data_IF_761861393303
#
_entry.id   IF_761861393303
#
_cell.length_a   1.000
_cell.length_b   1.000
_cell.length_c   1.000
_cell.angle_alpha   90.00
_cell.angle_beta   90.00
_cell.angle_gamma   90.00
#
_symmetry.space_group_name_H-M   'P 1'
#
loop_
_entity.id
_entity.type
_entity.pdbx_description
1 polymer ?
#
# COMPACT_ATOMS: atom_id res chain seq x y z
N UNK A 1 20.71 12.06 13.40
CA UNK A 1 20.70 13.01 11.95
C UNK A 1 19.17 12.53 11.49
N UNK A 2 18.28 13.76 11.55
CA UNK A 2 16.49 13.60 11.21
C UNK A 2 16.41 13.45 9.47
N UNK A 3 15.95 12.62 9.47
CA UNK A 3 15.28 12.50 7.80
C UNK A 3 13.67 12.78 7.66
N UNK A 4 13.66 13.54 6.78
CA UNK A 4 12.77 14.09 6.81
C UNK A 4 11.49 12.95 5.91
N UNK A 5 10.53 12.01 6.54
CA UNK A 5 10.41 11.37 6.29
C UNK A 5 8.71 11.69 6.10
N UNK A 6 8.06 11.87 4.54
CA UNK A 6 6.71 12.04 3.98
C UNK A 6 6.48 13.55 4.18
N UNK A 7 5.74 13.89 3.26
CA UNK A 7 4.55 14.94 2.96
C UNK A 7 3.31 14.88 2.59
N UNK A 8 2.45 14.64 3.65
CA UNK A 8 0.98 14.51 3.60
C UNK A 8 0.37 15.32 3.35
N UNK A 9 -0.52 15.38 2.28
CA UNK A 9 -1.84 16.22 2.35
C UNK A 9 -2.69 16.64 3.09
N UNK A 10 -2.65 17.79 3.46
CA UNK A 10 -3.57 18.70 4.55
C UNK A 10 -4.09 19.63 3.93
N UNK A 11 -5.54 19.89 4.36
CA UNK A 11 -6.50 20.67 4.14
C UNK A 11 -6.67 21.58 4.92
N UNK A 12 -6.40 22.91 5.09
CA UNK A 12 -6.73 23.91 6.38
C UNK A 12 -7.47 24.10 6.77
N UNK A 13 -7.76 23.88 8.12
CA UNK A 13 -9.14 24.30 9.02
C UNK A 13 -10.40 25.54 8.94
N UNK A 14 -11.03 25.99 8.68
CA UNK A 14 -12.21 26.51 8.63
C UNK A 14 -12.03 28.12 9.48
N UNK A 15 -11.65 27.99 10.54
CA UNK A 15 -10.92 28.80 11.41
C UNK A 15 -9.51 29.51 11.04
N UNK A 16 -8.81 28.79 10.65
CA UNK A 16 -7.25 29.17 10.09
C UNK A 16 -7.64 29.69 8.54
N UNK A 17 -8.40 29.32 7.56
CA UNK A 17 -8.74 30.19 6.58
C UNK A 17 -9.39 31.30 6.99
N UNK A 18 -9.96 31.28 8.07
CA UNK A 18 -10.88 32.48 8.15
C UNK A 18 -10.11 33.62 8.88
N UNK A 19 -9.07 33.28 9.22
CA UNK A 19 -7.92 34.67 9.87
C UNK A 19 -7.33 35.10 9.14
N UNK A 20 -7.13 34.11 7.77
CA UNK A 20 -6.12 34.58 6.45
C UNK A 20 -7.32 34.92 5.47
N UNK A 21 -8.97 35.77 5.41
CA UNK A 21 -9.07 35.82 4.46
C UNK A 21 -8.77 36.72 3.42
N UNK A 22 -8.09 37.67 3.89
CA UNK A 22 -7.20 38.84 3.00
C UNK A 22 -6.47 37.69 1.66
N UNK A 23 -5.97 36.50 1.87
CA UNK A 23 -4.97 36.02 1.47
C UNK A 23 -5.53 34.80 0.95
N UNK A 24 -6.06 34.29 -0.51
CA UNK A 24 -6.69 33.08 -0.82
C UNK A 24 -5.94 31.83 -1.30
N UNK A 25 -4.60 32.53 -0.98
CA UNK A 25 -3.74 30.91 -0.83
C UNK A 25 -3.91 30.31 0.06
N UNK A 26 -3.58 30.85 1.33
CA UNK A 26 -4.47 30.13 2.53
C UNK A 26 -5.63 29.21 2.41
N UNK A 27 -6.46 29.08 1.37
CA UNK A 27 -7.61 28.11 1.59
C UNK A 27 -7.52 26.95 1.02
N UNK A 28 -6.25 27.04 0.02
CA UNK A 28 -5.52 25.92 -0.61
C UNK A 28 -4.89 24.59 0.00
N UNK A 29 -5.43 23.38 -0.45
CA UNK A 29 -4.43 22.31 0.50
C UNK A 29 -2.97 22.71 -0.02
N UNK A 30 -2.07 22.08 1.02
CA UNK A 30 -0.49 21.55 0.79
C UNK A 30 -0.28 21.02 1.61
N UNK A 31 0.97 20.18 1.47
CA UNK A 31 1.53 19.13 2.31
C UNK A 31 2.20 19.58 3.53
N UNK A 32 2.26 18.95 4.52
CA UNK A 32 2.44 19.22 5.35
C UNK A 32 4.11 17.93 6.04
N UNK A 33 5.03 18.42 5.89
CA UNK A 33 6.49 17.21 6.11
C UNK A 33 6.59 16.89 7.84
N UNK A 34 6.81 15.46 8.33
CA UNK A 34 6.99 14.86 9.08
C UNK A 34 8.89 14.95 9.20
N UNK A 35 9.21 14.95 10.09
CA UNK A 35 11.04 15.18 10.67
C UNK A 35 10.79 13.55 11.46
N UNK A 36 11.18 12.25 11.66
CA UNK A 36 11.93 11.12 12.65
C UNK A 36 12.67 11.45 13.58
N UNK A 37 12.28 11.95 14.74
CA UNK A 37 13.57 11.34 15.75
C UNK A 37 13.71 10.52 16.12
N UNK A 38 15.27 9.89 16.30
CA UNK A 38 15.31 8.81 16.99
C UNK A 38 14.91 9.09 18.73
N UNK A 39 14.29 7.92 19.49
CA UNK A 39 14.37 7.56 20.54
C UNK A 39 14.86 6.50 21.60
N UNK A 40 15.88 6.41 22.53
CA UNK A 40 16.54 5.82 23.02
C UNK A 40 15.88 5.08 24.13
N UNK A 41 14.44 5.20 24.22
CA UNK A 41 14.07 4.25 24.92
C UNK A 41 13.00 3.16 24.22
N UNK A 42 13.61 2.85 22.79
CA UNK A 42 12.66 1.96 21.98
C UNK A 42 13.22 0.31 22.51
N UNK A 43 12.02 -0.19 22.79
CA UNK A 43 12.14 -1.56 23.06
C UNK A 43 12.08 -2.28 21.33
N UNK A 44 13.09 -3.58 21.70
CA UNK A 44 12.91 -4.24 20.45
C UNK A 44 11.59 -5.00 19.67
N UNK A 45 11.53 -4.60 18.59
CA UNK A 45 10.23 -5.32 18.25
C UNK A 45 10.42 -6.95 18.50
N UNK A 46 8.91 -7.42 18.92
CA UNK A 46 9.16 -9.17 19.02
C UNK A 46 8.45 -9.62 17.92
N UNK A 47 8.21 -10.47 17.52
CA UNK A 47 7.28 -11.24 16.79
C UNK A 47 7.25 -12.98 17.37
N UNK A 48 5.89 -13.15 16.82
CA UNK A 48 5.61 -14.52 17.16
C UNK A 48 5.03 -15.18 16.03
N UNK A 49 4.94 -16.18 15.26
CA UNK A 49 4.24 -16.85 14.30
C UNK A 49 3.76 -18.05 14.23
N UNK A 50 2.84 -18.08 13.76
CA UNK A 50 2.03 -19.78 14.24
C UNK A 50 1.64 -19.80 12.19
N UNK A 51 1.53 -20.96 12.20
CA UNK A 51 1.56 -21.47 11.14
C UNK A 51 1.00 -22.81 10.60
N UNK A 52 -0.23 -23.34 10.30
CA UNK A 52 -0.90 -24.39 10.09
C UNK A 52 -1.14 -24.88 9.09
N UNK A 53 -0.91 -25.48 8.18
CA UNK A 53 -0.18 -25.92 6.75
C UNK A 53 -1.09 -27.63 6.77
N UNK A 54 -1.76 -27.86 5.82
CA UNK A 54 -1.76 -29.07 4.85
C UNK A 54 -1.52 -28.89 3.71
N UNK A 55 -1.14 -30.23 3.40
CA UNK A 55 -0.93 -30.66 1.67
C UNK A 55 -1.31 -32.03 1.56
N UNK A 56 -1.91 -31.93 0.84
CA UNK A 56 -3.13 -33.19 0.27
C UNK A 56 -2.13 -33.34 -1.23
N UNK A 57 -1.67 -34.63 -1.53
CA UNK A 57 -0.89 -35.54 -2.58
C UNK A 57 -1.91 -36.60 -3.03
N UNK A 58 -3.02 -36.78 -3.58
CA UNK A 58 -3.56 -37.91 -4.06
C UNK A 58 -3.03 -38.63 -4.80
N UNK A 59 -2.20 -38.13 -5.73
CA UNK A 59 -1.17 -38.85 -7.16
C UNK A 59 -0.07 -38.00 -7.23
N UNK A 60 1.24 -39.18 -7.93
CA UNK A 60 2.20 -38.49 -7.92
C UNK A 60 2.56 -36.56 -8.68
N UNK A 61 1.15 -36.74 -10.05
CA UNK A 61 1.19 -35.53 -10.52
C UNK A 61 0.37 -34.02 -10.34
N UNK A 62 -0.44 -34.14 -8.89
CA UNK A 62 -0.58 -33.38 -8.31
C UNK A 62 -0.43 -33.68 -7.04
N UNK A 63 -0.28 -32.38 -6.64
CA UNK A 63 -0.08 -31.61 -4.98
C UNK A 63 -0.87 -29.95 -4.85
N UNK A 64 -1.38 -30.09 -3.42
CA UNK A 64 -2.16 -28.77 -3.38
C UNK A 64 -1.46 -28.59 -1.66
N UNK A 65 -1.32 -27.22 -1.58
CA UNK A 65 -0.84 -27.01 0.22
C UNK A 65 -1.75 -25.79 0.27
N UNK A 66 -2.04 -25.55 1.72
CA UNK A 66 -2.76 -24.67 2.13
C UNK A 66 -2.32 -24.58 3.46
N UNK A 67 -1.47 -22.84 3.27
CA UNK A 67 -1.20 -22.60 4.69
C UNK A 67 -2.28 -22.02 5.51
N UNK A 68 -2.42 -22.01 7.24
CA UNK A 68 -2.84 -20.60 7.48
C UNK A 68 -1.82 -19.84 8.35
N UNK A 69 -1.18 -18.93 7.75
CA UNK A 69 -0.30 -18.02 9.17
C UNK A 69 -0.99 -16.97 9.68
N UNK A 70 -0.99 -16.88 11.04
CA UNK A 70 -0.67 -15.81 11.76
C UNK A 70 0.64 -15.30 13.15
N UNK A 71 0.72 -13.77 12.39
CA UNK A 71 2.29 -13.07 13.00
C UNK A 71 1.14 -11.93 13.79
N UNK A 72 2.10 -11.92 14.96
CA UNK A 72 2.12 -11.01 15.68
C UNK A 72 2.93 -10.45 15.97
N UNK A 73 3.47 -9.20 15.36
CA UNK A 73 4.91 -8.71 15.93
C UNK A 73 4.33 -7.55 16.96
N UNK A 74 5.22 -7.54 18.38
CA UNK A 74 4.31 -6.96 19.43
C UNK A 74 5.59 -5.57 19.67
N UNK A 75 5.41 -4.87 20.36
CA UNK A 75 6.25 -3.34 20.12
C UNK A 75 6.68 -2.24 18.87
N UNK A 76 6.10 -3.18 17.89
CA UNK A 76 6.30 -2.46 16.53
C UNK A 76 6.84 -0.83 17.07
N UNK A 77 7.64 -0.55 16.48
CA UNK A 77 8.09 0.52 16.04
C UNK A 77 7.53 1.19 14.93
N UNK A 78 6.86 2.61 15.76
CA UNK A 78 6.41 3.36 14.36
C UNK A 78 6.37 4.63 14.62
N UNK A 79 6.24 5.69 13.85
CA UNK A 79 6.70 6.93 13.77
C UNK A 79 5.77 7.93 13.58
N UNK A 80 5.49 8.57 14.86
CA UNK A 80 4.64 9.69 15.28
C UNK A 80 2.61 9.70 15.66
N UNK A 81 3.05 8.37 16.01
CA UNK A 81 0.98 7.77 15.97
C UNK A 81 0.10 8.85 16.36
N UNK A 82 0.93 10.62 17.39
CA UNK A 82 0.11 11.09 17.49
C UNK A 82 0.23 12.73 16.56
N UNK A 83 0.36 12.09 15.26
CA UNK A 83 0.76 13.21 14.35
C UNK A 83 -0.57 14.14 14.08
N UNK A 84 -1.75 13.34 13.92
CA UNK A 84 -3.08 13.95 13.46
C UNK A 84 -3.92 14.72 14.80
N UNK A 85 -3.27 14.74 16.10
CA UNK A 85 -3.57 15.66 17.02
C UNK A 85 -2.69 16.51 17.41
N UNK A 86 -1.26 16.05 16.81
CA UNK A 86 -0.41 17.25 17.12
C UNK A 86 -0.23 18.58 15.82
N UNK A 87 -1.18 18.30 14.35
CA UNK A 87 -1.14 19.24 14.08
C UNK A 87 -2.75 19.89 14.32
N UNK A 88 -3.60 19.23 14.44
CA UNK A 88 -4.73 20.02 15.14
C UNK A 88 -4.58 20.79 16.51
N UNK A 89 -3.77 20.30 17.19
CA UNK A 89 -3.36 21.08 18.51
C UNK A 89 -2.87 22.28 17.88
N UNK A 90 -1.88 22.46 17.24
CA UNK A 90 -1.01 23.67 16.26
C UNK A 90 -2.58 24.70 15.69
N UNK A 91 -3.36 23.61 14.80
CA UNK A 91 -4.27 24.69 14.36
C UNK A 91 -5.29 25.41 15.23
N UNK A 92 -5.71 24.72 16.29
CA UNK A 92 -6.84 25.54 16.98
C UNK A 92 -5.95 26.76 18.11
N UNK A 93 -4.67 26.98 17.84
CA UNK A 93 -4.04 28.21 18.49
C UNK A 93 -4.40 29.08 17.76
N UNK A 94 -3.52 30.70 17.95
CA UNK A 94 -4.00 32.08 16.87
C UNK A 94 -2.35 32.45 16.54
N UNK A 95 -1.49 32.23 17.42
CA UNK A 95 0.27 32.77 17.43
C UNK A 95 0.79 31.40 17.26
N UNK A 96 1.71 31.50 16.36
CA UNK A 96 2.97 30.92 16.38
C UNK A 96 3.14 29.94 17.37
N UNK A 97 4.22 30.51 18.51
CA UNK A 97 4.31 30.57 19.94
C UNK A 97 3.43 29.39 20.69
N UNK A 98 1.67 30.30 20.31
CA UNK A 98 1.15 29.01 21.09
C UNK A 98 0.89 27.76 20.21
N UNK A 99 0.73 28.08 19.14
CA UNK A 99 0.74 26.80 18.65
C UNK A 99 2.12 25.83 18.83
N UNK A 100 3.13 26.39 18.38
CA UNK A 100 4.33 25.31 18.74
C UNK A 100 4.33 24.67 19.78
N UNK A 101 3.84 25.13 20.92
CA UNK A 101 3.78 24.61 22.83
C UNK A 101 2.58 23.90 22.60
N UNK A 102 1.20 23.85 21.58
CA UNK A 102 0.21 23.16 22.31
C UNK A 102 1.01 22.12 21.11
N UNK A 103 1.46 22.23 19.94
CA UNK A 103 2.67 20.85 19.54
C UNK A 103 2.72 19.83 20.12
N UNK A 104 3.80 20.70 20.88
CA UNK A 104 5.10 19.92 21.41
C UNK A 104 4.37 19.41 22.73
N UNK A 105 2.96 20.40 23.27
CA UNK A 105 2.41 19.53 24.20
C UNK A 105 1.87 18.02 23.98
N UNK A 106 1.78 17.92 23.20
CA UNK A 106 1.06 16.49 22.64
C UNK A 106 1.69 15.61 23.29
N UNK A 107 2.73 15.14 22.85
CA UNK A 107 3.84 14.16 23.78
C UNK A 107 5.64 14.24 23.47
N UNK A 108 5.88 13.91 24.07
CA UNK A 108 7.17 13.67 23.96
C UNK A 108 7.93 13.43 22.48
N UNK A 109 8.91 14.41 22.67
CA UNK A 109 9.60 13.96 21.38
C UNK A 109 8.76 14.76 19.86
N UNK A 110 7.72 15.61 20.11
CA UNK A 110 7.03 16.32 19.18
C UNK A 110 7.60 17.87 19.23
N UNK A 111 7.97 18.45 17.79
CA UNK A 111 8.37 19.76 17.95
C UNK A 111 8.24 20.39 16.72
N UNK A 112 7.40 21.59 16.39
CA UNK A 112 7.76 22.65 14.90
C UNK A 112 9.40 22.59 14.84
N UNK A 113 9.41 22.36 13.32
CA UNK A 113 11.06 22.45 13.03
C UNK A 113 10.73 23.39 12.29
N UNK A 114 10.15 23.52 10.66
CA UNK A 114 9.75 24.91 9.81
C UNK A 114 8.48 25.25 10.17
N UNK A 115 8.28 26.78 10.05
CA UNK A 115 6.95 27.50 9.77
C UNK A 115 7.20 28.13 8.28
N UNK A 116 6.07 28.30 8.21
CA UNK A 116 5.75 29.62 6.72
C UNK A 116 6.37 30.47 7.47
N UNK A 117 6.62 31.70 6.35
CA UNK A 117 6.70 33.02 6.39
C UNK A 117 5.34 33.53 7.39
N UNK A 118 5.21 34.32 7.84
CA UNK A 118 3.84 34.89 8.49
C UNK A 118 3.25 35.64 7.04
N UNK A 119 1.77 35.73 7.07
CA UNK A 119 0.82 36.29 6.03
C UNK A 119 1.29 37.74 5.76
N UNK A 120 2.26 38.42 4.51
CA UNK A 120 2.05 39.74 4.43
C UNK A 120 0.62 40.26 4.43
N UNK A 121 -0.41 39.96 4.23
CA UNK A 121 -2.07 40.52 4.53
C UNK A 121 -2.61 40.41 6.09
N UNK A 122 -2.01 39.20 6.79
CA UNK A 122 -2.33 39.10 7.86
C UNK A 122 -1.24 38.75 9.21
N UNK A 123 -0.03 39.53 9.40
CA UNK A 123 0.73 39.19 9.56
C UNK A 123 0.98 38.81 11.28
N UNK A 124 0.34 38.75 12.08
CA UNK A 124 -0.47 38.32 13.14
C UNK A 124 -1.31 37.40 13.51
N UNK A 125 -1.39 36.18 12.35
CA UNK A 125 -1.83 35.19 12.43
C UNK A 125 -1.01 34.07 12.65
N UNK A 126 -1.75 32.70 12.77
CA UNK A 126 -0.89 31.63 12.75
C UNK A 126 -0.42 31.36 11.34
N UNK A 127 1.14 31.44 11.39
CA UNK A 127 1.56 30.72 10.17
C UNK A 127 1.22 29.30 9.96
N UNK A 128 1.39 29.06 8.56
CA UNK A 128 1.27 27.46 8.07
C UNK A 128 2.56 26.46 9.04
N UNK A 129 2.30 25.81 9.52
CA UNK A 129 3.16 24.61 9.85
C UNK A 129 3.64 23.54 8.68
N UNK A 130 4.79 23.71 8.22
CA UNK A 130 5.55 23.10 7.12
C UNK A 130 6.33 21.75 7.40
N UNK A 131 6.80 21.73 8.28
CA UNK A 131 7.49 20.53 8.96
C UNK A 131 7.82 20.32 10.10
N UNK A 132 7.46 19.30 10.85
CA UNK A 132 7.42 19.20 12.48
C UNK A 132 8.13 17.64 12.81
N UNK A 133 8.78 17.68 14.28
CA UNK A 133 9.23 16.52 14.21
C UNK A 133 8.10 15.69 14.86
N UNK A 134 8.57 14.25 14.69
CA UNK A 134 8.06 13.01 15.48
C UNK A 134 8.76 12.25 15.70
N UNK A 135 8.39 11.50 17.15
CA UNK A 135 8.91 10.28 17.80
C UNK A 135 8.82 9.06 17.17
N UNK A 136 9.87 8.40 16.88
CA UNK A 136 9.67 6.91 17.35
C UNK A 136 9.51 7.01 18.33
N UNK A 137 8.44 5.71 18.78
CA UNK A 137 7.74 4.62 19.61
C UNK A 137 7.44 3.34 19.76
N UNK A 138 6.81 2.23 20.14
CA UNK A 138 6.67 1.12 20.00
C UNK A 138 4.86 1.20 20.73
N UNK A 139 4.48 0.77 19.48
CA UNK A 139 2.70 0.49 19.49
C UNK A 139 2.69 -0.58 19.91
N UNK A 140 1.46 -1.04 20.24
CA UNK A 140 1.11 -2.09 21.33
C UNK A 140 1.65 -3.63 20.26
N UNK A 141 0.95 -3.40 18.86
CA UNK A 141 1.17 -4.91 18.34
C UNK A 141 0.88 -4.56 17.04
N UNK A 142 1.38 -5.36 16.47
CA UNK A 142 0.38 -5.52 14.40
C UNK A 142 0.27 -6.81 14.20
N UNK A 143 -0.87 -7.00 13.77
CA UNK A 143 -1.40 -8.57 13.43
C UNK A 143 -1.35 -9.04 12.24
N UNK A 144 -0.84 -9.55 11.45
CA UNK A 144 -1.06 -9.83 9.98
C UNK A 144 -1.35 -11.50 9.83
N UNK A 145 -2.71 -11.62 9.23
CA UNK A 145 -3.06 -12.71 9.33
C UNK A 145 -3.87 -13.57 7.39
N UNK A 146 -3.67 -14.28 7.21
CA UNK A 146 -4.12 -14.46 6.16
C UNK A 146 -3.96 -16.40 5.36
N UNK A 147 -4.10 -16.73 4.31
CA UNK A 147 -3.74 -18.23 3.63
C UNK A 147 -3.08 -18.32 2.43
N UNK A 148 -1.77 -18.84 2.46
CA UNK A 148 -1.28 -18.68 1.60
C UNK A 148 -1.99 -20.38 0.77
N UNK A 149 -1.89 -20.30 -0.23
CA UNK A 149 -2.58 -21.61 -1.30
C UNK A 149 -1.41 -21.80 -2.07
N UNK A 150 -1.05 -23.46 -2.47
CA UNK A 150 -0.52 -23.57 -3.77
C UNK A 150 -0.64 -24.71 -4.19
N UNK A 151 -1.47 -24.61 -5.52
CA UNK A 151 -1.02 -26.23 -6.25
C UNK A 151 -0.51 -26.19 -7.51
N UNK A 152 -0.24 -27.68 -7.84
CA UNK A 152 0.86 -28.14 -8.55
C UNK A 152 0.31 -29.48 -9.41
N UNK A 153 0.03 -29.13 -10.83
CA UNK A 153 -0.27 -30.51 -11.62
C UNK A 153 1.06 -30.28 -12.81
N UNK A 154 0.92 -31.53 -12.92
CA UNK A 154 1.78 -32.03 -13.68
C UNK A 154 1.89 -33.72 -14.51
N UNK A 155 0.82 -33.33 -15.30
CA UNK A 155 0.02 -34.52 -16.33
C UNK A 155 0.86 -35.19 -17.31
N UNK A 156 1.25 -36.65 -17.80
CA UNK A 156 1.35 -36.78 -19.08
C UNK A 156 0.31 -36.84 -19.79
N UNK A 157 -0.48 -35.98 -20.71
CA UNK A 157 -1.23 -36.19 -21.53
C UNK A 157 -1.68 -37.38 -22.69
N UNK A 158 -0.45 -37.45 -22.77
CA UNK A 158 -0.11 -38.65 -24.28
C UNK A 158 1.63 -38.91 -23.96
N UNK A 159 2.44 -39.94 -24.33
CA UNK A 159 3.79 -39.44 -25.00
C UNK A 159 4.40 -38.48 -25.21
N UNK A 160 4.20 -37.54 -25.68
CA UNK A 160 4.63 -36.68 -26.58
C UNK A 160 3.94 -35.20 -26.13
N UNK A 161 2.96 -34.95 -25.40
CA UNK A 161 2.25 -33.66 -24.79
C UNK A 161 2.03 -33.94 -22.92
N UNK A 162 2.84 -33.18 -22.66
CA UNK A 162 2.26 -32.85 -20.70
C UNK A 162 1.65 -31.25 -20.84
N UNK A 163 1.08 -31.68 -19.43
CA UNK A 163 0.17 -30.02 -19.41
C UNK A 163 1.18 -30.01 -17.65
N UNK A 164 1.55 -28.69 -17.27
CA UNK A 164 1.70 -28.19 -16.19
C UNK A 164 0.65 -27.05 -15.59
N UNK A 165 0.28 -27.33 -14.64
CA UNK A 165 -0.25 -26.00 -14.40
C UNK A 165 0.48 -25.98 -12.86
N UNK A 166 0.38 -24.50 -12.54
CA UNK A 166 1.01 -24.10 -11.37
C UNK A 166 0.32 -23.06 -10.92
N UNK A 167 -0.53 -22.62 -9.36
CA UNK A 167 -1.14 -22.06 -9.05
C UNK A 167 -0.51 -21.45 -7.23
N UNK A 168 -0.43 -19.84 -7.78
CA UNK A 168 0.14 -19.67 -6.25
C UNK A 168 -0.52 -18.25 -5.57
N UNK A 169 -1.78 -18.75 -4.54
CA UNK A 169 -2.71 -17.66 -4.44
C UNK A 169 -2.48 -17.16 -2.43
N UNK A 170 -2.13 -15.82 -2.00
CA UNK A 170 -2.20 -15.25 -0.91
C UNK A 170 -3.34 -14.61 -0.89
N UNK A 171 -3.93 -14.86 0.51
CA UNK A 171 -5.31 -13.90 0.58
C UNK A 171 -4.96 -13.84 2.45
N UNK A 172 -5.13 -12.28 2.40
CA UNK A 172 -4.79 -11.52 3.75
C UNK A 172 -6.22 -11.32 4.14
N UNK A 173 -5.94 -12.01 5.30
CA UNK A 173 -7.52 -12.08 6.18
C UNK A 173 -6.93 -10.78 6.88
N UNK A 174 -6.32 -10.57 7.94
CA UNK A 174 -6.43 -9.22 8.68
C UNK A 174 -4.95 -9.13 8.60
N UNK A 175 -4.64 -7.59 8.62
CA UNK A 175 -3.67 -6.46 8.39
C UNK A 175 -4.02 -5.46 9.72
N UNK A 176 -3.58 -5.58 11.24
CA UNK A 176 -4.24 -4.75 12.28
C UNK A 176 -3.05 -4.31 12.54
N UNK A 177 -2.97 -2.69 13.09
CA UNK A 177 -1.89 -2.31 13.83
C UNK A 177 -3.28 -1.49 14.93
N UNK A 178 -2.25 -1.83 16.38
CA UNK A 178 -3.63 -1.69 17.11
C UNK A 178 -2.20 -0.31 17.94
N UNK A 179 -2.51 0.80 17.91
CA UNK A 179 -1.81 2.06 18.53
C UNK A 179 -1.75 2.26 19.98
N UNK A 180 -0.63 2.59 20.31
CA UNK A 180 -0.46 2.93 21.54
C UNK A 180 -2.01 3.43 22.64
N UNK A 181 -2.68 4.41 22.04
CA UNK A 181 -3.82 4.47 22.13
C UNK A 181 -5.17 3.18 22.47
N UNK A 182 -4.93 2.08 21.80
CA UNK A 182 -5.88 1.00 21.90
C UNK A 182 -6.51 1.64 20.40
N UNK A 183 -6.38 2.34 19.66
CA UNK A 183 -7.18 1.87 18.62
C UNK A 183 -6.76 1.07 17.15
N UNK A 184 -7.56 0.19 16.33
CA UNK A 184 -7.19 -0.49 15.74
C UNK A 184 -7.63 -0.03 14.19
N UNK A 185 -6.00 0.07 13.62
CA UNK A 185 -6.13 0.83 12.23
C UNK A 185 -5.94 -0.49 11.13
N UNK A 186 -7.32 -0.71 10.52
CA UNK A 186 -7.21 -2.10 9.68
C UNK A 186 -6.77 -1.69 7.94
N UNK A 187 -5.79 -2.40 7.56
CA UNK A 187 -4.99 -2.10 6.56
C UNK A 187 -5.69 -2.64 5.39
N UNK A 188 -5.64 -4.02 5.77
CA UNK A 188 -6.39 -5.46 4.40
C UNK A 188 -7.06 -5.10 3.91
N UNK A 189 -7.00 -4.82 2.54
CA UNK A 189 -8.26 -4.30 1.33
C UNK A 189 -8.22 -2.92 1.22
N UNK A 190 -8.05 -2.22 1.86
CA UNK A 190 -7.55 -0.54 1.78
C UNK A 190 -6.41 -0.30 1.78
N UNK A 191 -6.35 1.11 1.37
CA UNK A 191 -4.85 1.72 0.62
C UNK A 191 -3.88 1.88 1.32
N UNK A 192 -4.38 1.68 2.62
CA UNK A 192 -3.33 2.02 3.63
C UNK A 192 -2.23 0.77 4.03
N UNK A 193 -1.53 1.09 4.78
CA UNK A 193 -0.90 2.39 6.10
C UNK A 193 -0.29 3.91 4.70
N UNK A 194 -1.14 4.94 4.37
CA UNK A 194 -0.89 5.69 3.65
C UNK A 194 0.42 6.89 4.24
N UNK A 195 0.33 6.81 5.66
CA UNK A 195 1.48 7.89 6.58
C UNK A 195 2.80 7.20 5.73
N UNK A 196 2.64 6.02 6.10
CA UNK A 196 4.43 4.92 6.00
C UNK A 196 4.78 4.37 4.57
N UNK A 197 3.41 4.29 3.93
CA UNK A 197 3.83 3.10 2.50
C UNK A 197 3.09 4.55 1.37
N UNK A 198 3.02 5.81 1.57
CA UNK A 198 1.97 6.31 0.54
C UNK A 198 1.31 5.94 0.11
N UNK A 199 0.26 5.18 0.01
CA UNK A 199 -0.59 4.48 -0.07
C UNK A 199 -0.76 3.33 -0.99
N UNK A 200 0.46 2.61 -0.59
CA UNK A 200 0.67 1.65 -1.97
C UNK A 200 -0.05 0.71 -1.95
N UNK A 201 -1.07 0.67 -1.15
CA UNK A 201 -2.38 -0.55 -0.69
C UNK A 201 -2.06 -2.12 -0.54
N UNK A 202 -3.03 -2.48 0.46
CA UNK A 202 -2.69 -3.49 0.79
C UNK A 202 -4.10 -4.30 0.17
N UNK A 203 -3.72 -5.23 -0.87
CA UNK A 203 -4.68 -6.01 -1.57
C UNK A 203 -5.04 -7.68 -0.65
N UNK A 204 -6.57 -7.78 -0.67
CA UNK A 204 -6.90 -8.89 0.09
C UNK A 204 -6.20 -10.26 -0.61
N UNK A 205 -6.56 -10.26 -2.03
CA UNK A 205 -5.84 -11.51 -2.30
C UNK A 205 -5.18 -11.11 -3.60
N UNK A 206 -4.32 -11.77 -3.82
CA UNK A 206 -2.62 -11.92 -4.82
C UNK A 206 -2.64 -13.31 -5.11
N UNK A 207 -2.19 -13.40 -6.74
CA UNK A 207 -1.84 -14.72 -6.99
C UNK A 207 -1.92 -14.45 -8.33
N UNK A 208 -0.75 -15.73 -9.03
CA UNK A 208 -0.52 -16.11 -10.33
C UNK A 208 -0.59 -17.22 -10.84
N UNK A 209 -1.34 -17.83 -11.99
CA UNK A 209 -1.64 -18.86 -12.23
C UNK A 209 -1.04 -19.38 -13.69
N UNK A 210 -0.29 -20.09 -13.68
CA UNK A 210 0.23 -21.14 -14.57
C UNK A 210 0.06 -21.80 -15.63
N UNK A 211 -0.31 -21.76 -16.70
CA UNK A 211 -0.80 -23.20 -17.63
C UNK A 211 0.37 -23.37 -19.06
N UNK A 212 1.02 -24.62 -18.65
CA UNK A 212 1.97 -24.45 -19.57
C UNK A 212 1.80 -25.78 -20.50
N UNK A 213 1.59 -26.29 -21.98
CA UNK A 213 1.36 -27.34 -22.32
C UNK A 213 3.00 -27.33 -23.16
N UNK A 214 3.81 -28.41 -23.12
CA UNK A 214 4.75 -28.98 -24.27
C UNK A 214 4.49 -30.11 -24.68
N UNK A 215 4.30 -29.97 -26.26
CA UNK A 215 4.35 -30.74 -27.06
C UNK A 215 5.49 -30.83 -27.72
N UNK A 216 6.44 -32.48 -27.56
CA UNK A 216 7.75 -32.78 -28.05
C UNK A 216 8.64 -31.59 -27.80
N UNK A 217 8.99 -31.01 -29.12
CA UNK A 217 9.91 -29.80 -28.95
C UNK A 217 9.27 -28.53 -28.95
N UNK A 218 7.86 -28.55 -28.81
CA UNK A 218 7.17 -26.78 -28.53
C UNK A 218 7.01 -27.31 -27.09
N UNK A 219 6.93 -25.56 -26.52
CA UNK A 219 6.37 -25.45 -25.14
C UNK A 219 6.02 -24.01 -25.48
N UNK A 220 4.55 -24.23 -24.77
CA UNK A 220 3.81 -22.69 -24.13
C UNK A 220 3.42 -22.39 -23.48
N UNK A 221 3.76 -21.37 -22.46
CA UNK A 221 3.66 -21.37 -21.36
C UNK A 221 1.99 -19.68 -21.44
N UNK A 222 1.25 -19.79 -20.30
CA UNK A 222 0.45 -18.76 -20.11
C UNK A 222 0.32 -18.37 -18.81
N UNK A 223 0.47 -17.14 -18.30
CA UNK A 223 0.69 -17.09 -16.50
C UNK A 223 -0.06 -15.72 -16.81
N UNK A 224 -1.67 -15.84 -15.91
CA UNK A 224 -2.69 -14.89 -15.63
C UNK A 224 -1.83 -14.68 -13.93
N UNK A 225 -1.71 -12.95 -14.01
CA UNK A 225 -1.86 -12.18 -12.44
C UNK A 225 -2.81 -11.95 -12.32
N UNK A 226 -3.63 -12.10 -11.13
CA UNK A 226 -4.62 -11.43 -10.14
C UNK A 226 -4.15 -10.48 -9.01
N UNK A 227 -4.50 -9.28 -9.23
CA UNK A 227 -5.08 -8.36 -8.17
C UNK A 227 -6.37 -8.19 -7.61
N UNK A 228 -7.02 -8.64 -6.06
CA UNK A 228 -8.05 -8.08 -5.92
C UNK A 228 -8.43 -6.44 -5.74
N UNK A 229 -9.77 -5.58 -5.86
CA UNK A 229 -10.15 -4.68 -5.45
C UNK A 229 -9.22 -4.56 -4.29
N UNK A 230 -9.11 -2.79 -4.18
CA UNK A 230 -8.73 -2.19 -3.27
C UNK A 230 -9.39 -0.79 -2.95
N UNK A 231 -9.60 -0.85 -1.36
CA UNK A 231 -10.28 0.32 -1.06
C UNK A 231 -9.55 1.34 -0.97
N UNK A 232 -10.09 2.61 -1.61
CA UNK A 232 -9.34 3.98 -1.69
C UNK A 232 -9.78 4.45 -0.15
N UNK A 233 -9.39 3.82 0.92
CA UNK A 233 -9.08 4.67 2.12
C UNK A 233 -8.03 4.08 3.40
N UNK A 234 -7.48 5.22 3.79
CA UNK A 234 -6.28 4.24 4.89
C UNK A 234 -6.71 4.50 6.32
N UNK A 235 -6.81 3.85 7.27
CA UNK A 235 -7.04 3.84 8.56
C UNK A 235 -6.28 4.96 9.10
N UNK A 236 -4.95 5.01 9.11
CA UNK A 236 -4.08 6.12 9.54
C UNK A 236 -4.48 8.05 8.67
N UNK A 237 -5.39 7.98 8.48
CA UNK A 237 -5.54 9.29 7.50
C UNK A 237 -7.13 9.52 8.55
N UNK A 238 -7.48 8.66 9.30
CA UNK A 238 -9.04 8.99 9.80
C UNK A 238 -9.09 8.98 11.25
N UNK A 239 -9.21 10.54 11.73
CA UNK A 239 -9.61 10.43 13.08
C UNK A 239 -10.64 9.78 13.47
N UNK A 240 -9.57 8.23 14.56
CA UNK A 240 -11.17 8.16 15.16
C UNK A 240 -12.12 8.40 15.99
N UNK A 241 -14.00 8.63 15.91
CA UNK A 241 -14.55 8.50 17.15
C UNK A 241 -14.57 7.83 17.46
N UNK A 242 -14.49 7.71 19.57
CA UNK A 242 -15.17 6.75 20.20
C UNK A 242 -14.33 5.46 20.22
N UNK A 243 -12.88 5.90 19.56
CA UNK A 243 -11.70 4.89 19.22
C UNK A 243 -11.89 3.59 18.15
N UNK A 244 -13.09 4.19 17.45
CA UNK A 244 -13.58 3.41 16.22
C UNK A 244 -13.17 4.21 14.84
N UNK A 245 -12.42 3.37 14.43
CA UNK A 245 -12.02 4.36 12.67
C UNK A 245 -13.07 3.66 11.65
N UNK A 246 -13.87 4.88 10.58
CA UNK A 246 -14.86 4.55 10.35
C UNK A 246 -14.11 4.55 8.80
N UNK A 247 -13.95 2.59 8.16
CA UNK A 247 -13.31 2.82 7.18
C UNK A 247 -14.17 3.02 5.43
N UNK A 248 -15.93 3.61 5.84
CA UNK A 248 -16.50 3.83 4.81
C UNK A 248 -15.98 4.27 3.80
N UNK A 249 -16.66 4.55 2.35
CA UNK A 249 -16.71 5.07 1.64
C UNK A 249 -16.70 6.42 1.31
N UNK A 250 -17.09 6.81 2.67
CA UNK A 250 -17.65 8.58 2.97
C UNK A 250 -15.93 9.00 3.48
N UNK A 251 -15.08 8.49 3.73
CA UNK A 251 -13.71 8.38 3.88
C UNK A 251 -12.65 8.33 2.72
N UNK A 252 -13.00 8.05 1.46
CA UNK A 252 -12.26 7.87 0.14
C UNK A 252 -11.45 8.92 0.37
N UNK A 253 -9.76 8.89 0.03
CA UNK A 253 -8.97 9.46 -0.24
C UNK A 253 -8.95 10.22 -1.63
N UNK A 254 -9.84 9.48 -2.70
CA UNK A 254 -10.08 10.24 -3.29
C UNK A 254 -10.10 11.71 -3.58
N UNK A 255 -9.85 12.80 -4.11
CA UNK A 255 -10.37 14.36 -4.46
C UNK A 255 -11.72 14.36 -5.07
N UNK A 256 -12.96 14.63 -4.35
CA UNK A 256 -13.77 14.93 -5.23
C UNK A 256 -14.32 16.25 -5.37
N UNK A 257 -15.08 16.47 -5.99
CA UNK A 257 -15.82 17.71 -6.85
C UNK A 257 -16.82 17.57 -5.68
N UNK A 258 -17.38 18.55 -5.22
CA UNK A 258 -18.63 19.20 -4.18
C UNK A 258 -19.65 18.46 -4.82
N UNK A 259 -20.78 17.80 -4.08
CA UNK A 259 -21.72 16.33 -4.96
C UNK A 259 -21.44 15.72 -5.34
N UNK A 260 -20.38 15.14 -5.47
CA UNK A 260 -20.33 13.97 -6.00
C UNK A 260 -20.80 12.65 -5.00
N UNK A 261 -21.24 11.54 -5.41
CA UNK A 261 -20.96 10.50 -4.46
C UNK A 261 -19.50 9.45 -4.04
N UNK A 262 -19.26 9.86 -3.27
CA UNK A 262 -17.73 9.31 -2.84
C UNK A 262 -18.49 7.46 -2.67
N UNK A 263 -19.26 6.83 -3.30
CA UNK A 263 -19.43 5.38 -3.03
C UNK A 263 -18.92 5.11 -4.60
N UNK A 264 -19.33 6.36 -5.86
CA UNK A 264 -18.73 5.39 -6.89
C UNK A 264 -17.02 5.48 -7.31
N UNK A 265 -16.18 6.29 -6.17
CA UNK A 265 -14.85 6.43 -6.21
C UNK A 265 -13.96 5.64 -5.20
N UNK A 266 -14.51 4.74 -4.36
CA UNK A 266 -14.47 4.01 -3.19
C UNK A 266 -13.46 3.02 -3.18
N UNK A 267 -13.09 2.37 -5.07
CA UNK A 267 -12.62 1.46 -5.03
C UNK A 267 -11.68 1.35 -6.28
N UNK A 268 -10.41 1.05 -6.16
CA UNK A 268 -9.39 0.66 -7.41
C UNK A 268 -10.25 -0.72 -8.00
N UNK A 269 -10.40 -0.78 -9.35
CA UNK A 269 -11.22 -2.23 -9.57
C UNK A 269 -9.73 -3.61 -9.63
N UNK A 270 -10.43 -4.66 -9.74
CA UNK A 270 -9.19 -5.62 -9.48
C UNK A 270 -8.14 -5.74 -11.27
N UNK A 271 -7.22 -5.80 -11.00
CA UNK A 271 -6.31 -6.31 -11.83
C UNK A 271 -5.89 -7.66 -12.32
N UNK A 272 -5.97 -7.73 -13.69
CA UNK A 272 -5.95 -9.17 -14.03
C UNK A 272 -5.10 -9.02 -15.80
N UNK A 273 -3.60 -9.99 -15.89
CA UNK A 273 -3.45 -9.61 -16.89
C UNK A 273 -2.46 -10.86 -17.38
N UNK A 274 -1.97 -11.25 -18.73
CA UNK A 274 -1.62 -12.64 -18.70
C UNK A 274 -0.19 -12.31 -19.96
N UNK A 275 0.72 -12.71 -19.29
CA UNK A 275 2.10 -13.23 -20.08
C UNK A 275 2.11 -14.29 -20.84
N UNK A 276 2.14 -14.27 -21.67
CA UNK A 276 2.30 -15.68 -22.72
C UNK A 276 4.38 -15.69 -23.30
N UNK A 277 4.56 -17.26 -22.90
CA UNK A 277 5.77 -17.67 -22.84
C UNK A 277 5.32 -18.42 -24.31
N UNK A 278 6.52 -18.69 -25.49
CA UNK A 278 6.59 -19.39 -26.28
C UNK A 278 8.10 -20.32 -26.75
N UNK A 279 8.06 -21.41 -26.85
CA UNK A 279 9.71 -21.55 -26.99
C UNK A 279 9.64 -23.37 -27.89
N UNK A 280 10.65 -23.23 -29.30
CA UNK A 280 11.10 -24.29 -29.91
C UNK A 280 12.05 -24.84 -30.01
N UNK A 281 12.62 -25.59 -29.44
CA UNK A 281 13.89 -26.45 -29.69
C UNK A 281 13.84 -27.13 -31.15
N UNK A 282 15.42 -26.85 -31.37
CA UNK A 282 15.73 -27.08 -32.85
C UNK A 282 17.27 -27.66 -32.30
N UNK A 283 16.95 -29.38 -32.92
CA UNK A 283 17.94 -30.01 -32.11
C UNK A 283 18.39 -30.29 -30.69
N UNK A 284 19.38 -30.63 -30.30
CA UNK A 284 19.85 -30.80 -29.01
C UNK A 284 20.49 -29.20 -28.33
N UNK A 285 20.67 -28.59 -28.99
CA UNK A 285 22.28 -27.28 -28.33
C UNK A 285 20.97 -25.96 -28.74
N UNK A 286 19.95 -25.93 -29.55
CA UNK A 286 19.50 -24.74 -29.56
C UNK A 286 17.79 -24.58 -29.00
N UNK A 287 17.62 -23.78 -28.45
CA UNK A 287 16.06 -23.20 -28.41
C UNK A 287 15.92 -21.98 -28.65
N UNK A 288 14.72 -21.48 -29.53
CA UNK A 288 13.98 -20.30 -29.78
C UNK A 288 13.41 -19.92 -28.72
N UNK A 289 12.93 -18.99 -28.17
CA UNK A 289 11.59 -18.25 -27.68
C UNK A 289 11.18 -16.93 -27.60
N UNK A 290 9.61 -17.00 -27.90
CA UNK A 290 9.42 -15.18 -27.70
C UNK A 290 8.39 -15.07 -26.34
N UNK A 291 8.28 -14.40 -25.67
CA UNK A 291 7.85 -13.92 -24.39
C UNK A 291 7.14 -12.23 -24.89
N UNK A 292 5.78 -12.83 -24.44
CA UNK A 292 4.80 -11.18 -24.69
C UNK A 292 4.02 -10.97 -23.61
N UNK A 293 4.75 -10.14 -22.91
CA UNK A 293 4.16 -9.34 -21.41
C UNK A 293 2.63 -9.06 -21.68
N UNK A 294 2.03 -8.71 -20.64
CA UNK A 294 0.68 -8.39 -20.49
C UNK A 294 0.01 -8.32 -22.46
N UNK A 295 -0.23 -9.78 -22.91
CA UNK A 295 -1.05 -10.05 -24.14
C UNK A 295 -2.12 -9.18 -24.37
N UNK A 296 -2.73 -9.79 -22.74
CA UNK A 296 -4.34 -8.98 -23.03
C UNK A 296 -4.06 -7.29 -22.85
N UNK A 297 -3.37 -6.72 -23.02
CA UNK A 297 -3.14 -5.16 -23.34
C UNK A 297 -4.21 -4.50 -21.81
N UNK A 298 -3.94 -5.34 -20.91
CA UNK A 298 -4.67 -5.11 -19.40
C UNK A 298 -4.29 -3.61 -19.00
N UNK A 299 -4.50 -2.59 -19.01
CA UNK A 299 -4.27 -1.42 -18.37
C UNK A 299 -4.51 -1.16 -16.51
N UNK A 300 -3.50 -0.42 -16.39
CA UNK A 300 -3.39 -0.08 -14.77
C UNK A 300 -4.87 0.43 -14.77
N UNK A 301 -5.61 -0.15 -13.14
CA UNK A 301 -6.68 0.69 -13.04
C UNK A 301 -6.28 1.81 -12.58
N UNK A 302 -7.20 2.94 -12.27
CA UNK A 302 -7.28 3.78 -11.87
C UNK A 302 -7.01 4.10 -10.54
N UNK A 303 -6.14 4.31 -9.81
CA UNK A 303 -5.93 4.89 -7.88
C UNK A 303 -5.67 6.59 -8.03
N UNK A 304 -6.88 7.00 -8.00
CA UNK A 304 -7.07 8.56 -7.85
C UNK A 304 -6.81 8.85 -6.16
N UNK A 305 -6.94 7.65 -5.36
CA UNK A 305 -6.43 8.45 -3.68
C UNK A 305 -5.16 7.65 -3.64
N UNK A 306 -4.33 7.31 -4.30
CA UNK A 306 -2.75 7.02 -4.15
C UNK A 306 -2.14 8.50 -3.84
N UNK A 307 -1.28 8.52 -2.71
CA UNK A 307 -0.36 9.27 -3.08
C UNK A 307 -0.03 10.48 -3.60
N UNK A 308 -0.04 11.50 -4.16
CA UNK A 308 0.04 12.27 -4.82
C UNK A 308 1.55 12.56 -5.86
N UNK A 309 2.42 11.90 -5.03
CA UNK A 309 3.88 11.15 -6.26
C UNK A 309 3.44 10.32 -6.69
N UNK A 310 2.45 9.38 -6.54
CA UNK A 310 2.10 8.14 -7.51
C UNK A 310 1.47 8.64 -8.77
N UNK A 311 1.36 8.82 -9.79
CA UNK A 311 0.75 8.52 -10.95
C UNK A 311 -0.41 8.29 -11.23
N UNK A 312 -1.22 7.90 -10.05
CA UNK A 312 -2.90 7.96 -10.17
C UNK A 312 -3.09 6.20 -10.51
N UNK A 313 -1.98 5.28 -10.19
CA UNK A 313 -1.59 4.27 -9.94
C UNK A 313 -1.11 3.67 -9.01
N UNK A 314 -0.98 2.13 -9.09
CA UNK A 314 -0.38 1.28 -7.56
C UNK A 314 0.71 0.94 -8.66
N UNK A 315 1.92 1.23 -8.74
CA UNK A 315 3.73 0.92 -8.76
C UNK A 315 3.31 -0.52 -8.25
N UNK A 316 3.69 -0.56 -6.84
CA UNK A 316 3.45 -2.01 -6.47
C UNK A 316 2.55 -3.51 -7.37
N UNK A 317 1.71 -2.96 -7.49
CA UNK A 317 0.25 -3.99 -8.20
C UNK A 317 0.24 -3.79 -9.52
N UNK A 318 -0.01 -2.85 -10.28
CA UNK A 318 -0.25 -2.38 -11.73
C UNK A 318 0.42 -1.71 -12.78
N UNK A 319 2.18 -2.20 -12.40
CA UNK A 319 3.30 -1.81 -13.17
C UNK A 319 3.03 -2.02 -14.24
N UNK A 320 2.54 -3.72 -14.78
CA UNK A 320 2.36 -4.42 -16.08
C UNK A 320 1.34 -3.26 -16.98
N UNK A 321 0.05 -2.66 -16.34
CA UNK A 321 -0.25 -2.26 -17.36
C UNK A 321 -0.39 -0.70 -17.38
N UNK A 322 1.10 -0.23 -17.14
CA UNK A 322 1.42 0.91 -17.47
C UNK A 322 2.40 0.60 -18.58
N UNK A 323 3.30 -0.38 -18.50
CA UNK A 323 4.19 -0.43 -19.76
C UNK A 323 3.78 -1.11 -20.76
N UNK A 324 2.62 -1.88 -20.45
CA UNK A 324 1.28 -2.48 -21.30
C UNK A 324 2.15 -3.45 -22.30
N UNK A 325 1.54 -3.85 -23.32
CA UNK A 325 2.04 -5.31 -23.93
C UNK A 325 3.62 -5.24 -24.99
N UNK A 326 4.52 -5.79 -23.99
CA UNK A 326 5.90 -5.94 -24.14
C UNK A 326 6.21 -7.13 -25.22
N UNK A 327 6.91 -7.14 -25.84
CA UNK A 327 7.18 -8.12 -27.01
C UNK A 327 9.23 -8.49 -26.71
N UNK A 328 9.64 -9.73 -26.80
CA UNK A 328 10.87 -10.29 -26.51
C UNK A 328 10.99 -11.43 -27.07
N UNK A 329 11.70 -11.48 -28.01
CA UNK A 329 12.64 -12.51 -28.59
C UNK A 329 14.12 -12.97 -28.94
N UNK A 330 14.46 -14.22 -28.54
CA UNK A 330 15.76 -14.84 -28.36
C UNK A 330 15.71 -15.94 -28.50
N UNK A 331 17.12 -16.83 -28.97
CA UNK A 331 17.62 -18.01 -28.44
C UNK A 331 19.10 -18.03 -27.77
N UNK A 332 19.05 -19.35 -27.40
CA UNK A 332 19.95 -19.98 -26.76
C UNK A 332 20.57 -21.27 -26.77
N UNK A 333 21.76 -21.09 -26.27
CA UNK A 333 22.65 -22.21 -26.90
C UNK A 333 23.07 -23.10 -26.00
N UNK A 334 23.77 -24.35 -26.03
CA UNK A 334 24.56 -25.00 -25.22
C UNK A 334 25.47 -26.03 -26.28
N UNK A 335 26.52 -25.90 -25.35
CA UNK A 335 27.92 -26.10 -25.89
C UNK A 335 27.97 -27.51 -25.48
#
# INVERSE_FOLDING_TARGET
MSNYAGFSPYTPEGSFVAAHQANPVYAYKYSIGSAARGNADLLPEVSRSITFGTILRPTPWFSLTVDYYNIKKSNLIVSGPLRADAIAAYYRQTTQAAGCAALAAVGPGYRCNIVDVPDPLAPDTLPRLLVFDVPFVNANYEVSSGLDMQGALNVPLSQDVRLISRIDVTRVLRLDLVTPAGVIEKYAGTLGPNDLSSGSGTPRVRGNWQNAVEIGAFSLAATTYYVSRIKQVAADEITPVDGVIDLSCQHTLVPLLPGADPRQHCFIRPFIYVDLNAGVKVGDQMRFFVNVQNVTNARAPLAAGAYPSAPNYLISWHYAGVVGRNFSAGASFTF
#
